data_IF_308714039997
#
_entry.id   IF_308714039997
#
_cell.length_a   1.000
_cell.length_b   1.000
_cell.length_c   1.000
_cell.angle_alpha   90.00
_cell.angle_beta   90.00
_cell.angle_gamma   90.00
#
_symmetry.space_group_name_H-M   'P 1'
#
loop_
_entity.id
_entity.type
_entity.pdbx_description
1 polymer ?
#
# COMPACT_ATOMS: atom_id res chain seq x y z
N UNK A 1 -48.93 30.36 11.38
CA UNK A 1 -47.80 30.16 11.28
C UNK A 1 -46.67 29.18 11.55
N UNK A 2 -47.06 29.37 12.64
CA UNK A 2 -46.08 27.71 13.46
C UNK A 2 -46.49 26.56 12.83
N UNK A 3 -47.25 26.17 12.20
CA UNK A 3 -47.41 24.65 12.43
C UNK A 3 -46.92 24.54 10.59
N UNK A 4 -46.51 25.57 10.52
CA UNK A 4 -45.46 25.38 8.81
C UNK A 4 -43.85 24.93 9.33
N UNK A 5 -43.58 25.69 10.34
CA UNK A 5 -42.52 25.50 10.72
C UNK A 5 -42.30 24.10 11.69
N UNK A 6 -42.80 23.61 12.61
CA UNK A 6 -43.17 22.36 12.86
C UNK A 6 -42.80 20.70 12.02
N UNK A 7 -43.93 21.20 10.87
CA UNK A 7 -43.86 20.22 9.71
C UNK A 7 -42.27 20.26 8.72
N UNK A 8 -41.59 21.60 8.74
CA UNK A 8 -40.45 21.79 8.10
C UNK A 8 -38.96 21.01 9.01
N UNK A 9 -39.25 21.37 10.40
CA UNK A 9 -38.33 20.71 11.42
C UNK A 9 -38.54 19.29 11.11
N UNK A 10 -39.78 18.50 11.51
CA UNK A 10 -39.26 16.88 11.16
C UNK A 10 -39.09 16.57 9.59
N UNK A 11 -39.12 17.30 8.58
CA UNK A 11 -38.90 16.99 7.58
C UNK A 11 -37.38 16.55 7.26
N UNK A 12 -37.07 18.22 7.43
CA UNK A 12 -35.38 18.18 7.66
C UNK A 12 -34.71 17.80 8.61
N UNK A 13 -35.14 17.28 9.66
CA UNK A 13 -35.31 16.07 10.71
C UNK A 13 -34.94 15.00 10.39
N UNK A 14 -35.69 14.40 9.73
CA UNK A 14 -35.76 13.32 8.59
C UNK A 14 -34.40 13.21 7.54
N UNK A 15 -34.89 14.25 6.91
CA UNK A 15 -33.53 13.89 5.80
C UNK A 15 -31.69 13.95 6.62
N UNK A 16 -31.42 14.96 7.70
CA UNK A 16 -30.35 14.85 8.20
C UNK A 16 -29.86 13.56 8.96
N UNK A 17 -31.01 12.96 9.65
CA UNK A 17 -30.98 11.38 10.00
C UNK A 17 -30.48 10.11 9.18
N UNK A 18 -31.26 10.31 8.05
CA UNK A 18 -31.30 9.44 6.88
C UNK A 18 -29.49 9.85 6.22
N UNK A 19 -29.03 10.79 6.13
CA UNK A 19 -27.92 11.63 5.36
C UNK A 19 -27.00 11.22 6.48
N UNK A 20 -26.83 11.29 8.02
CA UNK A 20 -26.02 11.06 9.03
C UNK A 20 -25.87 9.16 8.82
N UNK A 21 -27.17 8.77 8.92
CA UNK A 21 -26.96 7.19 8.70
C UNK A 21 -25.86 7.05 7.29
N UNK A 22 -26.38 7.04 6.46
CA UNK A 22 -25.78 7.20 5.27
C UNK A 22 -24.11 7.25 5.56
N UNK A 23 -23.78 7.90 6.12
CA UNK A 23 -22.29 8.60 6.21
C UNK A 23 -21.63 7.48 7.29
N UNK A 24 -22.35 7.06 8.43
CA UNK A 24 -22.12 6.46 9.68
C UNK A 24 -22.19 4.83 8.63
N UNK A 25 -22.62 4.28 7.71
CA UNK A 25 -22.41 3.45 7.17
C UNK A 25 -21.48 3.28 6.02
N UNK A 26 -21.02 4.67 5.17
CA UNK A 26 -19.93 4.45 4.71
C UNK A 26 -18.51 4.54 5.53
N UNK A 27 -18.87 5.01 6.87
CA UNK A 27 -17.30 5.17 7.73
C UNK A 27 -17.41 3.29 8.19
N UNK A 28 -17.90 2.81 8.31
CA UNK A 28 -17.86 1.52 8.89
C UNK A 28 -17.62 0.55 7.73
N UNK A 29 -18.20 0.78 6.83
CA UNK A 29 -17.59 -0.35 5.54
C UNK A 29 -15.83 0.31 4.90
N UNK A 30 -15.68 1.91 5.28
CA UNK A 30 -14.14 2.22 5.25
C UNK A 30 -13.22 1.23 6.17
N UNK A 31 -14.01 1.30 7.12
CA UNK A 31 -12.91 0.81 8.37
C UNK A 31 -12.95 -0.41 8.51
N UNK A 32 -13.46 -1.61 8.20
CA UNK A 32 -13.51 -2.52 7.63
C UNK A 32 -13.39 -3.17 6.32
N UNK A 33 -12.97 -2.17 5.70
CA UNK A 33 -12.45 -2.40 4.17
C UNK A 33 -10.61 -2.74 4.08
N UNK A 34 -10.02 -1.68 5.13
CA UNK A 34 -8.68 -1.49 5.97
C UNK A 34 -7.59 -3.08 5.43
N UNK A 35 -8.47 -4.00 6.59
CA UNK A 35 -7.80 -5.49 6.48
C UNK A 35 -7.60 -6.11 5.21
N UNK A 36 -8.50 -6.03 4.70
CA UNK A 36 -8.78 -6.49 3.76
C UNK A 36 -8.37 -6.46 2.52
N UNK A 37 -7.38 -4.49 2.27
CA UNK A 37 -6.40 -4.23 1.51
C UNK A 37 -4.84 -4.94 1.60
N UNK A 38 -4.83 -4.89 3.14
CA UNK A 38 -3.71 -5.28 3.38
C UNK A 38 -2.80 -6.38 3.15
N UNK A 39 -3.94 -7.45 3.18
CA UNK A 39 -3.77 -8.97 2.78
C UNK A 39 -3.82 -9.01 1.04
N UNK A 40 -5.23 -8.75 0.03
CA UNK A 40 -4.86 -8.17 -1.42
C UNK A 40 -3.44 -7.71 -1.59
N UNK A 41 -2.82 -6.74 -0.65
CA UNK A 41 -1.84 -6.14 -1.29
C UNK A 41 -0.58 -6.71 -0.89
N UNK A 42 -0.54 -7.72 0.06
CA UNK A 42 0.41 -8.91 -0.15
C UNK A 42 0.48 -9.97 -0.89
N UNK A 43 -0.60 -10.73 -1.29
CA UNK A 43 -1.36 -12.12 -2.51
C UNK A 43 -0.30 -11.12 -3.58
N UNK A 44 -0.84 -9.99 -4.15
CA UNK A 44 0.18 -9.38 -4.83
C UNK A 44 1.58 -9.37 -5.33
N UNK A 45 2.07 -8.86 -4.00
CA UNK A 45 3.19 -8.67 -3.70
C UNK A 45 3.85 -10.19 -3.76
N UNK A 46 3.36 -11.33 -3.60
CA UNK A 46 3.90 -12.65 -3.47
C UNK A 46 3.92 -12.88 -4.88
N UNK A 47 2.60 -12.40 -5.93
CA UNK A 47 2.86 -12.96 -7.43
C UNK A 47 4.08 -12.54 -8.03
N UNK A 48 4.44 -11.22 -7.37
CA UNK A 48 5.51 -10.88 -8.55
C UNK A 48 6.94 -11.08 -7.54
N UNK A 49 7.25 -11.37 -6.94
CA UNK A 49 8.23 -12.43 -5.87
C UNK A 49 8.51 -13.60 -6.89
N UNK A 50 7.44 -14.66 -6.96
CA UNK A 50 6.79 -15.87 -7.01
C UNK A 50 7.87 -15.60 -8.81
N UNK A 51 7.61 -14.40 -9.31
CA UNK A 51 7.76 -14.21 -11.18
C UNK A 51 8.79 -13.67 -10.91
N UNK A 52 9.48 -13.35 -10.02
CA UNK A 52 11.18 -13.25 -9.93
C UNK A 52 12.00 -14.52 -9.86
N UNK A 53 11.29 -15.13 -9.06
CA UNK A 53 12.02 -17.00 -8.74
C UNK A 53 12.10 -16.87 -7.82
N UNK A 54 11.84 -16.09 -6.91
CA UNK A 54 11.99 -16.17 -5.08
C UNK A 54 11.39 -17.48 -4.39
N UNK A 55 11.63 -17.87 -3.49
CA UNK A 55 11.08 -18.97 -2.44
C UNK A 55 10.91 -18.18 -1.36
N UNK A 56 10.14 -16.83 -1.50
CA UNK A 56 10.19 -15.94 -0.44
C UNK A 56 8.58 -15.86 0.07
N UNK A 57 8.16 -16.05 0.71
CA UNK A 57 6.91 -15.40 1.22
C UNK A 57 6.81 -14.10 2.25
N UNK A 58 5.95 -13.34 1.74
CA UNK A 58 5.43 -12.06 2.47
C UNK A 58 4.42 -12.26 3.48
N UNK A 59 5.30 -11.95 4.27
CA UNK A 59 4.56 -11.84 6.00
C UNK A 59 4.04 -10.45 6.53
N UNK A 60 4.75 -10.02 7.76
CA UNK A 60 4.01 -8.96 8.62
C UNK A 60 3.62 -7.44 7.63
N UNK A 61 3.11 -6.68 7.82
CA UNK A 61 2.99 -5.61 7.25
C UNK A 61 3.38 -4.82 8.36
N UNK A 62 4.54 -3.93 8.15
CA UNK A 62 5.18 -2.70 8.78
C UNK A 62 4.77 -1.48 8.52
N UNK A 63 4.36 -0.98 9.56
CA UNK A 63 3.93 0.26 9.59
C UNK A 63 4.65 1.37 9.57
N UNK A 64 4.87 2.51 8.06
CA UNK A 64 5.59 3.70 8.37
C UNK A 64 5.47 4.80 9.12
N UNK A 65 6.21 5.08 9.87
CA UNK A 65 5.97 6.43 10.79
C UNK A 65 6.45 7.75 9.55
N UNK A 66 5.29 8.20 8.94
CA UNK A 66 5.27 9.06 8.23
C UNK A 66 4.22 9.45 6.62
N UNK A 67 4.04 10.60 6.24
CA UNK A 67 3.07 11.11 5.17
C UNK A 67 3.13 10.28 4.11
N UNK A 68 4.54 9.69 3.95
CA UNK A 68 4.94 8.63 2.88
C UNK A 68 4.11 7.78 2.46
N UNK A 69 3.59 6.84 3.81
CA UNK A 69 2.77 5.76 4.06
C UNK A 69 1.47 5.84 3.37
N UNK A 70 0.88 6.48 2.70
CA UNK A 70 -0.40 7.14 1.84
C UNK A 70 -0.47 6.80 0.27
N UNK A 71 1.26 6.41 0.31
CA UNK A 71 1.44 5.50 -1.53
C UNK A 71 2.69 4.61 -1.17
N UNK A 72 2.88 3.89 -0.54
CA UNK A 72 4.05 3.03 0.46
C UNK A 72 3.75 2.37 1.36
N UNK A 73 3.86 0.56 1.29
CA UNK A 73 3.45 -0.36 1.84
C UNK A 73 4.62 -1.23 1.63
N UNK A 74 4.68 -1.61 3.90
CA UNK A 74 6.13 -2.42 3.74
C UNK A 74 5.41 -3.33 4.42
N UNK A 75 6.24 -4.79 4.08
CA UNK A 75 6.10 -5.81 4.68
C UNK A 75 7.33 -6.63 4.69
N UNK A 76 7.21 -7.30 5.70
CA UNK A 76 8.60 -7.87 6.13
C UNK A 76 7.99 -9.83 5.35
N UNK A 77 9.57 -10.01 4.51
CA UNK A 77 9.48 -11.06 4.28
C UNK A 77 9.89 -12.65 5.06
N UNK A 78 9.38 -13.59 5.19
CA UNK A 78 9.46 -14.89 5.93
C UNK A 78 9.50 -15.71 4.71
N UNK A 79 10.40 -16.62 5.51
CA UNK A 79 11.35 -18.12 4.51
C UNK A 79 12.60 -18.10 4.08
N UNK A 80 13.29 -19.63 3.94
CA UNK A 80 14.46 -19.90 3.73
C UNK A 80 15.50 -18.97 3.52
N UNK A 81 15.16 -18.69 2.20
CA UNK A 81 15.85 -17.49 1.99
C UNK A 81 15.50 -16.10 1.40
N UNK A 82 14.44 -15.21 2.70
CA UNK A 82 14.27 -14.96 3.18
C UNK A 82 15.28 -13.89 3.66
N UNK A 83 16.00 -14.14 4.23
CA UNK A 83 17.11 -13.35 5.37
C UNK A 83 16.71 -12.37 6.21
N UNK A 84 15.63 -12.25 6.81
CA UNK A 84 15.43 -10.82 7.24
C UNK A 84 15.08 -9.64 6.23
N UNK A 85 14.44 -9.84 4.93
CA UNK A 85 14.46 -8.81 3.80
C UNK A 85 13.00 -8.21 4.51
N UNK A 86 12.69 -7.51 3.27
CA UNK A 86 11.35 -6.28 3.18
C UNK A 86 11.04 -6.23 2.24
N UNK A 87 10.26 -5.92 1.82
CA UNK A 87 9.33 -5.71 0.13
C UNK A 87 8.37 -4.67 0.95
N UNK A 88 9.25 -3.57 -0.38
CA UNK A 88 8.74 -2.25 0.24
C UNK A 88 7.61 -2.10 -1.51
N UNK A 89 6.51 -1.83 -1.33
CA UNK A 89 5.55 -1.73 -2.42
C UNK A 89 5.83 0.36 -2.54
N UNK A 90 5.77 0.67 -3.74
CA UNK A 90 6.12 2.30 -3.59
C UNK A 90 4.81 2.72 -4.92
N UNK A 91 4.58 3.46 -4.96
CA UNK A 91 3.63 4.28 -6.44
C UNK A 91 4.63 5.32 -7.21
N UNK A 92 5.70 3.92 -8.06
CA UNK A 92 5.86 5.22 -9.17
C UNK A 92 5.45 6.02 -10.08
N UNK A 93 5.60 7.14 -10.34
CA UNK A 93 4.86 8.07 -11.26
C UNK A 93 5.40 7.43 -12.96
N UNK A 94 4.12 7.39 -13.67
CA UNK A 94 4.60 7.23 -14.99
C UNK A 94 3.64 7.61 -15.66
N UNK A 95 3.59 7.76 -17.31
CA UNK A 95 3.30 8.61 -18.56
C UNK A 95 1.82 8.55 -18.01
N UNK A 96 1.51 7.04 -18.00
CA UNK A 96 0.15 6.98 -17.67
C UNK A 96 -0.79 6.36 -16.32
N UNK A 97 0.03 7.51 -15.20
CA UNK A 97 -0.25 7.37 -13.78
C UNK A 97 1.05 6.60 -13.01
N UNK A 98 0.32 6.62 -11.69
CA UNK A 98 1.08 6.12 -10.72
C UNK A 98 1.04 4.39 -11.04
N UNK A 99 1.96 3.94 -10.89
CA UNK A 99 2.04 2.10 -10.88
C UNK A 99 3.12 1.95 -9.83
N UNK A 100 2.10 0.47 -9.20
CA UNK A 100 2.40 0.35 -7.77
C UNK A 100 4.12 -0.66 -7.95
N UNK A 101 5.20 -0.12 -7.83
CA UNK A 101 6.78 -0.89 -8.06
C UNK A 101 7.04 -1.44 -6.48
N UNK A 102 7.71 -2.79 -6.76
CA UNK A 102 8.20 -3.95 -5.41
C UNK A 102 9.57 -3.80 -5.57
N UNK A 103 10.10 -2.94 -4.16
CA UNK A 103 11.52 -3.14 -3.98
C UNK A 103 11.38 -4.16 -2.89
N UNK A 104 12.86 -4.98 -2.76
CA UNK A 104 13.33 -5.46 -1.85
C UNK A 104 14.54 -5.13 -1.14
N UNK A 105 14.39 -4.94 0.41
CA UNK A 105 16.32 -4.37 0.39
C UNK A 105 16.10 -5.52 2.21
N UNK A 106 17.19 -5.23 2.66
CA UNK A 106 17.73 -5.72 4.19
C UNK A 106 17.11 -4.47 4.46
N UNK A 107 16.85 -5.13 6.14
CA UNK A 107 16.13 -4.58 7.21
C UNK A 107 17.10 -3.02 7.17
N UNK A 108 18.00 -3.22 7.57
CA UNK A 108 19.05 -2.06 7.44
C UNK A 108 19.26 -1.05 6.46
N UNK A 109 18.24 -1.35 5.77
CA UNK A 109 17.53 -0.56 3.89
C UNK A 109 18.90 -0.79 3.24
N UNK A 110 19.63 -1.92 3.48
CA UNK A 110 21.16 -1.77 2.64
C UNK A 110 20.26 -3.03 1.07
N UNK A 111 21.11 -3.26 -0.32
CA UNK A 111 21.11 -4.26 -0.74
C UNK A 111 19.47 -4.30 -1.79
N UNK A 112 19.03 -2.43 -1.60
CA UNK A 112 17.96 -2.41 -2.50
C UNK A 112 18.24 -3.26 -4.33
N UNK A 113 17.30 -4.04 -4.54
CA UNK A 113 16.76 -4.40 -5.71
C UNK A 113 14.98 -4.20 -6.01
N UNK A 114 15.34 -3.96 -7.30
CA UNK A 114 13.99 -3.82 -8.05
C UNK A 114 13.61 -5.58 -8.43
N UNK A 115 12.50 -5.74 -8.32
CA UNK A 115 11.70 -7.13 -8.31
C UNK A 115 10.74 -6.99 -9.66
N UNK A 116 9.84 -5.85 -9.60
CA UNK A 116 8.70 -6.26 -10.93
C UNK A 116 7.93 -4.50 -10.64
N UNK A 117 6.94 -4.47 -11.28
CA UNK A 117 5.69 -3.90 -11.01
C UNK A 117 4.36 -5.10 -10.53
N UNK A 118 3.37 -4.30 -9.58
CA UNK A 118 2.46 -5.22 -8.94
C UNK A 118 1.12 -4.48 -10.03
N UNK A 119 0.41 -6.09 -9.91
CA UNK A 119 -0.67 -5.75 -10.95
C UNK A 119 -0.82 -6.61 -12.45
N UNK A 120 -1.45 -6.85 -12.85
CA UNK A 120 -1.65 -8.16 -13.83
C UNK A 120 -1.89 -6.91 -14.92
N UNK A 121 -0.90 -5.84 -15.52
CA UNK A 121 -1.58 -4.75 -16.74
C UNK A 121 -1.31 -5.12 -18.12
N UNK A 122 -1.44 -6.93 -18.01
CA UNK A 122 -1.36 -7.92 -19.50
C UNK A 122 -0.19 -7.24 -19.82
N UNK A 123 -0.28 -6.80 -21.17
CA UNK A 123 0.89 -6.44 -22.08
C UNK A 123 1.83 -5.32 -22.14
N UNK A 124 1.07 -4.66 -21.28
CA UNK A 124 1.17 -2.86 -20.77
C UNK A 124 2.65 -3.28 -19.92
N UNK A 125 2.57 -4.17 -19.27
CA UNK A 125 3.96 -3.89 -17.78
C UNK A 125 5.25 -3.80 -18.72
N UNK A 126 5.23 -4.80 -19.60
CA UNK A 126 6.84 -5.03 -19.92
C UNK A 126 7.13 -3.56 -21.17
N UNK A 127 6.30 -3.03 -22.11
CA UNK A 127 5.95 -1.62 -22.55
C UNK A 127 6.12 -0.50 -21.65
N UNK A 128 5.99 -0.91 -20.02
CA UNK A 128 6.10 0.49 -18.82
C UNK A 128 7.50 0.70 -18.11
N UNK A 129 7.66 -0.93 -17.74
CA UNK A 129 9.12 -1.03 -17.70
C UNK A 129 10.01 -0.50 -18.53
N UNK A 130 9.94 -0.83 -19.79
CA UNK A 130 11.24 -0.14 -20.89
C UNK A 130 11.03 1.42 -21.18
N UNK A 131 9.77 2.15 -20.40
CA UNK A 131 9.43 3.63 -20.60
C UNK A 131 9.68 4.46 -18.91
N UNK A 132 9.68 3.51 -17.88
CA UNK A 132 10.32 4.65 -16.78
C UNK A 132 11.95 4.42 -17.42
N UNK A 133 12.29 5.73 -16.80
CA UNK A 133 13.71 5.89 -16.81
C UNK A 133 14.79 5.36 -15.79
N UNK A 134 15.98 5.27 -16.42
CA UNK A 134 16.80 4.44 -15.21
C UNK A 134 17.00 5.54 -14.31
N UNK A 135 16.97 6.96 -14.44
CA UNK A 135 16.72 8.01 -13.39
C UNK A 135 16.03 8.09 -12.54
N UNK A 136 14.57 7.24 -12.75
CA UNK A 136 13.31 7.41 -12.10
C UNK A 136 13.81 6.20 -10.63
N UNK A 137 14.00 5.17 -11.51
CA UNK A 137 14.67 3.88 -10.69
C UNK A 137 15.30 3.97 -9.96
N UNK A 138 16.43 4.66 -10.27
CA UNK A 138 17.78 5.20 -9.63
C UNK A 138 17.10 6.29 -7.87
N UNK A 139 16.25 6.89 -8.63
CA UNK A 139 16.14 8.20 -7.57
C UNK A 139 15.27 6.99 -6.66
N UNK A 140 14.31 5.81 -6.83
CA UNK A 140 13.42 5.24 -5.70
C UNK A 140 14.57 4.32 -5.15
N UNK A 141 15.86 3.73 -5.74
CA UNK A 141 16.57 2.94 -5.19
C UNK A 141 17.85 3.61 -3.94
N UNK A 142 17.71 4.86 -4.15
CA UNK A 142 18.43 6.09 -3.31
C UNK A 142 17.27 6.18 -2.19
N UNK A 143 15.83 6.06 -2.24
CA UNK A 143 15.28 6.40 -1.15
C UNK A 143 14.31 5.52 -0.59
N UNK A 144 14.54 4.40 -0.67
CA UNK A 144 14.33 2.81 -0.17
C UNK A 144 14.60 3.16 1.56
N UNK A 145 15.87 3.44 1.45
CA UNK A 145 16.88 3.07 2.32
C UNK A 145 16.41 4.46 3.60
N UNK A 146 15.74 5.41 2.85
CA UNK A 146 15.08 6.83 4.02
C UNK A 146 13.94 6.11 4.64
N UNK A 147 13.33 5.34 3.66
CA UNK A 147 11.66 5.32 3.73
C UNK A 147 11.73 4.10 5.06
N UNK A 148 12.90 2.92 4.68
CA UNK A 148 13.11 1.86 5.48
C UNK A 148 13.33 2.49 7.16
N UNK A 149 14.63 3.45 6.93
CA UNK A 149 14.89 3.85 8.49
C UNK A 149 13.94 4.62 9.21
N UNK A 150 12.47 5.01 8.50
CA UNK A 150 11.30 5.63 9.14
C UNK A 150 10.53 4.50 9.45
N UNK A 151 10.52 3.24 9.18
CA UNK A 151 9.82 2.47 9.93
C UNK A 151 10.01 1.48 11.15
N UNK A 152 8.34 1.78 11.84
CA UNK A 152 8.74 0.62 13.06
C UNK A 152 8.97 -1.02 12.63
N UNK A 153 9.95 -1.02 12.57
CA UNK A 153 10.98 -2.26 12.54
C UNK A 153 10.80 -2.95 13.67
N UNK A 154 10.05 -4.22 14.27
CA UNK A 154 10.34 -4.82 15.33
C UNK A 154 11.87 -5.24 15.25
N UNK A 155 12.62 -4.81 16.79
CA UNK A 155 14.03 -5.71 16.59
C UNK A 155 14.12 -7.11 17.05
N UNK A 156 14.58 -7.91 16.23
CA UNK A 156 15.15 -9.37 16.22
C UNK A 156 15.44 -9.72 17.45
N UNK A 157 14.17 -10.40 17.96
CA UNK A 157 14.04 -10.91 19.41
C UNK A 157 12.83 -10.46 20.26
N UNK A 158 11.71 -9.99 20.04
CA UNK A 158 10.07 -9.64 20.06
C UNK A 158 8.96 -10.34 20.21
N UNK A 159 9.73 -11.66 19.86
CA UNK A 159 9.05 -13.04 19.76
C UNK A 159 9.15 -13.78 20.99
#
# INVERSE_FOLDING_TARGET
>A
MKAKTKKNLVIYGSFFGILLAMLAAMFAAVWGARPSWKKGLAAEIQGVLEKSGGDVRVGRFVELDSMISTSSALYELDGKDAGGRLALVVRVPSLVGPVPAVFTCARDGSGVSFEGYVGDFGRTVPVLSSRISRGIMNYWISLVPRIVSRAKIPAEGDL
#
